data_IF_457917053241
#
_entry.id   IF_457917053241
#
_cell.length_a   1.000
_cell.length_b   1.000
_cell.length_c   1.000
_cell.angle_alpha   90.00
_cell.angle_beta   90.00
_cell.angle_gamma   90.00
#
_symmetry.space_group_name_H-M   'P 1'
#
loop_
_entity.id
_entity.type
_entity.pdbx_description
1 polymer ?
#
# COMPACT_ATOMS: atom_id res chain seq x y z
N UNK A 1 49.76 -34.64 -40.30
CA UNK A 1 48.42 -35.02 -41.10
C UNK A 1 47.76 -34.00 -41.33
N UNK A 2 48.08 -33.45 -42.52
CA UNK A 2 47.92 -33.24 -43.85
C UNK A 2 46.13 -33.77 -44.04
N UNK A 3 45.36 -32.61 -43.95
CA UNK A 3 44.84 -32.47 -45.42
C UNK A 3 44.40 -30.65 -45.37
N UNK A 4 44.51 -29.58 -45.82
CA UNK A 4 44.44 -29.20 -47.08
C UNK A 4 42.74 -28.57 -47.30
N UNK A 5 42.27 -27.09 -48.05
CA UNK A 5 43.04 -26.98 -49.40
C UNK A 5 41.67 -25.72 -50.01
N UNK A 6 42.06 -24.65 -50.31
CA UNK A 6 41.41 -23.19 -50.54
C UNK A 6 40.50 -24.00 -52.07
N UNK A 7 39.29 -23.47 -52.49
CA UNK A 7 38.67 -22.96 -53.59
C UNK A 7 37.84 -21.50 -53.27
N UNK A 8 37.80 -20.51 -53.58
CA UNK A 8 38.24 -19.78 -54.85
C UNK A 8 36.71 -19.81 -55.76
N UNK A 9 36.10 -18.93 -55.74
CA UNK A 9 35.25 -18.97 -57.16
C UNK A 9 34.58 -17.30 -57.15
N UNK A 10 35.05 -16.47 -57.95
CA UNK A 10 34.64 -15.00 -58.15
C UNK A 10 33.14 -15.12 -59.28
N UNK A 11 32.82 -14.61 -59.51
CA UNK A 11 32.31 -13.90 -60.88
C UNK A 11 31.29 -12.66 -60.57
N UNK A 12 31.04 -11.78 -60.67
CA UNK A 12 31.48 -10.26 -61.74
C UNK A 12 29.87 -10.01 -62.07
N UNK A 13 29.28 -8.78 -61.81
CA UNK A 13 28.83 -7.44 -62.22
C UNK A 13 28.05 -7.97 -63.42
N UNK A 14 26.45 -7.78 -63.61
CA UNK A 14 26.44 -6.67 -64.76
C UNK A 14 25.50 -5.38 -64.49
N UNK A 15 25.48 -3.87 -64.96
CA UNK A 15 24.96 -2.78 -64.72
C UNK A 15 23.97 -2.86 -65.81
N UNK A 16 22.91 -2.24 -65.83
CA UNK A 16 21.77 -1.42 -66.69
C UNK A 16 20.66 -0.74 -66.48
N UNK A 17 20.23 0.37 -65.94
CA UNK A 17 19.12 0.78 -66.85
C UNK A 17 17.67 1.38 -66.06
N UNK A 18 18.00 2.26 -65.61
CA UNK A 18 16.31 2.94 -64.59
C UNK A 18 15.75 3.55 -66.80
N UNK A 19 14.55 3.47 -66.61
CA UNK A 19 13.62 4.75 -66.65
C UNK A 19 12.08 4.82 -65.93
N UNK A 20 11.82 6.14 -65.24
CA UNK A 20 10.32 6.36 -64.38
C UNK A 20 9.23 5.68 -65.61
N UNK A 21 8.17 6.04 -64.79
CA UNK A 21 6.72 6.30 -64.79
C UNK A 21 5.94 6.26 -63.38
N UNK A 22 5.06 7.09 -62.98
CA UNK A 22 4.57 7.64 -61.19
C UNK A 22 3.21 7.00 -61.64
N UNK A 23 2.96 6.80 -60.17
CA UNK A 23 1.55 6.92 -59.51
C UNK A 23 1.55 6.30 -58.10
N UNK A 24 1.34 7.72 -57.26
CA UNK A 24 0.71 7.65 -56.82
C UNK A 24 -0.25 7.12 -55.71
N UNK A 25 -0.43 8.02 -54.67
CA UNK A 25 -1.48 7.24 -52.83
C UNK A 25 -0.10 7.51 -51.90
N UNK A 26 -0.02 8.40 -51.16
CA UNK A 26 -1.11 9.15 -49.74
C UNK A 26 -1.02 8.36 -48.61
N UNK A 27 0.20 8.30 -47.64
CA UNK A 27 -0.80 8.55 -45.99
C UNK A 27 -0.11 8.64 -45.51
N UNK A 28 0.34 10.15 -45.12
CA UNK A 28 1.10 11.02 -43.80
C UNK A 28 0.12 10.07 -42.64
N UNK A 29 0.71 9.15 -41.72
CA UNK A 29 0.14 8.75 -40.39
C UNK A 29 1.15 9.66 -39.30
N UNK A 30 0.47 10.31 -39.14
CA UNK A 30 0.53 11.91 -38.01
C UNK A 30 0.94 10.63 -36.93
N UNK A 31 1.70 9.93 -36.23
CA UNK A 31 1.92 9.59 -34.78
C UNK A 31 1.14 10.31 -33.66
N UNK A 32 -0.06 10.32 -33.10
CA UNK A 32 -0.49 10.54 -32.00
C UNK A 32 -0.17 9.96 -30.77
N UNK A 33 1.08 10.65 -29.99
CA UNK A 33 1.41 10.31 -29.20
C UNK A 33 0.74 10.45 -27.93
N UNK A 34 -0.31 9.42 -27.03
CA UNK A 34 -0.85 9.95 -26.17
C UNK A 34 0.15 9.44 -25.28
N UNK A 35 0.04 10.53 -24.48
CA UNK A 35 1.05 10.44 -23.53
C UNK A 35 -0.48 10.38 -22.45
N UNK A 36 -0.15 9.17 -21.51
CA UNK A 36 -1.06 8.41 -20.70
C UNK A 36 -0.15 8.56 -19.24
N UNK A 37 -0.51 10.28 -18.63
CA UNK A 37 -0.22 10.46 -17.23
C UNK A 37 -0.99 9.51 -16.39
N UNK A 38 0.14 8.80 -16.24
CA UNK A 38 -0.01 8.32 -14.68
C UNK A 38 -0.53 9.21 -13.32
N UNK A 39 -1.64 9.14 -13.39
CA UNK A 39 -2.24 9.51 -12.38
C UNK A 39 -1.68 8.40 -11.15
N UNK A 40 -0.92 8.37 -10.53
CA UNK A 40 -0.50 7.57 -9.28
C UNK A 40 -1.64 8.37 -8.25
N UNK A 41 -2.77 7.54 -8.10
CA UNK A 41 -3.29 7.12 -6.83
C UNK A 41 -2.75 6.47 -6.25
N UNK A 42 -2.33 6.99 -5.42
CA UNK A 42 -1.52 6.17 -3.68
C UNK A 42 -2.60 5.32 -3.73
N UNK A 43 -3.02 4.22 -4.28
CA UNK A 43 -3.71 3.42 -3.65
C UNK A 43 -3.05 3.28 -2.13
N UNK A 44 -3.54 3.60 -0.87
CA UNK A 44 -3.59 2.68 0.13
C UNK A 44 -3.23 1.33 0.15
N UNK A 45 -1.80 0.98 -0.50
CA UNK A 45 -1.80 -0.60 0.09
C UNK A 45 -2.61 -0.80 1.35
N UNK A 46 -3.27 -2.26 1.47
CA UNK A 46 -3.70 -2.59 2.70
C UNK A 46 -2.92 -3.10 3.15
N UNK A 47 -2.13 -1.80 4.16
CA UNK A 47 -0.92 -1.86 4.20
C UNK A 47 -0.48 -1.29 6.05
N UNK A 48 -1.42 -2.16 6.66
CA UNK A 48 -1.35 -1.79 8.46
C UNK A 48 -1.46 -0.59 8.57
N UNK A 49 -2.86 -0.44 9.31
CA UNK A 49 -3.63 0.30 9.53
C UNK A 49 -3.74 0.34 11.14
N UNK A 50 -3.22 0.75 12.19
CA UNK A 50 -3.66 1.09 13.45
C UNK A 50 -4.79 1.76 14.17
N UNK A 51 -5.66 1.27 14.88
CA UNK A 51 -7.05 2.00 15.31
C UNK A 51 -7.05 1.60 16.31
N UNK A 52 -7.15 2.59 17.59
CA UNK A 52 -7.06 2.44 19.38
C UNK A 52 -8.33 2.37 19.54
N UNK A 53 -9.68 2.74 18.90
CA UNK A 53 -11.05 3.12 19.46
C UNK A 53 -11.99 2.94 18.06
N UNK A 54 -13.07 2.29 18.52
CA UNK A 54 -14.24 2.38 17.32
C UNK A 54 -14.49 3.80 16.65
N UNK A 55 -14.39 4.98 17.80
CA UNK A 55 -14.96 6.36 17.53
C UNK A 55 -13.69 7.07 17.24
N UNK A 56 -12.60 6.14 16.79
CA UNK A 56 -11.53 7.56 16.28
C UNK A 56 -11.04 7.17 14.56
N UNK A 57 -10.74 7.77 14.13
CA UNK A 57 -9.92 7.26 12.80
C UNK A 57 -8.93 6.24 13.04
N UNK A 58 -8.96 5.25 11.83
CA UNK A 58 -7.76 5.08 11.87
C UNK A 58 -6.22 5.86 11.49
N UNK A 59 -5.04 5.05 11.83
CA UNK A 59 -4.18 5.84 11.58
C UNK A 59 -3.14 4.89 10.72
N UNK A 60 -2.10 5.30 9.85
CA UNK A 60 -1.36 4.51 8.66
C UNK A 60 -0.36 4.42 9.39
N UNK A 61 0.46 3.02 9.42
CA UNK A 61 1.40 2.83 9.73
C UNK A 61 2.39 3.36 9.01
N UNK A 62 4.08 4.17 9.82
CA UNK A 62 4.63 4.72 9.14
C UNK A 62 5.94 4.33 9.51
N UNK A 63 5.97 3.57 10.18
CA UNK A 63 7.45 2.25 10.83
C UNK A 63 6.96 0.70 11.29
N UNK A 64 7.74 0.25 11.20
CA UNK A 64 7.76 -1.35 11.11
C UNK A 64 8.93 -1.76 12.00
N UNK A 65 9.26 -2.00 13.31
CA UNK A 65 10.56 -2.86 13.48
C UNK A 65 10.22 -3.96 14.51
N UNK A 66 11.57 -5.05 14.97
CA UNK A 66 11.46 -6.50 15.27
C UNK A 66 10.22 -6.70 15.29
N UNK A 67 9.83 -7.56 13.98
CA UNK A 67 8.84 -8.40 13.49
C UNK A 67 9.00 -9.34 13.78
N UNK A 68 8.33 -10.00 14.47
CA UNK A 68 8.09 -11.43 15.03
C UNK A 68 9.33 -12.04 16.20
N UNK A 69 9.39 -10.69 16.69
CA UNK A 69 10.43 -10.61 17.88
C UNK A 69 9.19 -10.50 19.12
N UNK A 70 10.21 -10.31 20.45
CA UNK A 70 9.69 -10.56 21.77
C UNK A 70 9.26 -8.53 21.93
N UNK A 71 9.89 -7.54 20.91
CA UNK A 71 10.22 -6.48 20.79
C UNK A 71 9.34 -5.78 19.54
N UNK A 72 8.81 -6.13 19.18
CA UNK A 72 8.20 -5.96 17.51
C UNK A 72 7.79 -4.55 18.22
N UNK A 73 7.54 -4.01 17.40
CA UNK A 73 6.82 -2.30 17.36
C UNK A 73 6.51 -1.64 16.11
N UNK A 74 5.45 -0.78 16.02
CA UNK A 74 4.77 -0.28 15.05
C UNK A 74 4.69 1.19 15.55
N UNK A 75 4.79 1.91 14.52
CA UNK A 75 4.08 3.21 14.99
C UNK A 75 3.17 3.71 13.60
N UNK A 76 2.11 4.53 14.26
CA UNK A 76 0.71 4.74 12.93
C UNK A 76 1.01 6.28 13.16
N UNK A 77 1.03 7.20 12.01
CA UNK A 77 0.42 8.33 12.31
C UNK A 77 -1.36 8.65 11.64
N UNK A 78 -1.89 9.35 11.97
CA UNK A 78 -3.47 10.13 11.62
C UNK A 78 -3.02 10.86 10.41
N UNK A 79 -3.38 10.80 9.08
CA UNK A 79 -3.27 11.54 8.22
C UNK A 79 -4.84 11.79 8.00
N UNK A 80 -4.22 13.03 6.66
CA UNK A 80 -5.90 13.71 6.59
C UNK A 80 -6.94 12.70 5.98
N UNK A 81 -6.12 11.90 4.90
CA UNK A 81 -7.54 11.34 4.07
C UNK A 81 -7.63 10.67 5.40
N UNK A 82 -7.61 10.11 6.38
CA UNK A 82 -8.05 8.92 7.19
C UNK A 82 -8.93 9.71 7.67
N UNK A 83 -8.72 10.64 8.22
CA UNK A 83 -9.39 11.81 9.31
C UNK A 83 -10.95 11.92 8.38
N UNK A 84 -10.68 12.08 6.90
CA UNK A 84 -11.96 12.71 6.17
C UNK A 84 -12.56 11.67 6.22
N UNK A 85 -12.03 10.76 5.25
CA UNK A 85 -12.81 9.37 5.28
C UNK A 85 -13.70 9.19 6.40
N UNK A 86 -12.78 8.84 7.60
CA UNK A 86 -13.75 8.56 8.62
C UNK A 86 -14.96 9.32 9.18
N UNK A 87 -14.35 10.62 8.93
CA UNK A 87 -15.65 11.50 9.55
C UNK A 87 -16.94 11.78 8.37
N UNK A 88 -16.38 11.14 6.89
CA UNK A 88 -17.62 10.98 6.27
C UNK A 88 -18.37 9.81 6.44
N UNK A 89 -17.58 8.90 6.79
CA UNK A 89 -18.51 7.19 7.36
C UNK A 89 -19.04 7.15 8.46
N UNK A 90 -18.92 8.29 9.05
CA UNK A 90 -19.94 8.57 10.74
C UNK A 90 -19.11 8.27 11.74
N UNK A 91 -18.43 7.26 11.93
CA UNK A 91 -18.22 6.59 12.97
C UNK A 91 -16.75 7.66 13.92
N UNK A 92 -16.65 8.89 13.61
CA UNK A 92 -15.52 9.55 14.54
C UNK A 92 -16.22 10.09 15.15
N UNK A 93 -16.31 9.60 16.62
CA UNK A 93 -17.61 10.73 17.96
C UNK A 93 -18.87 10.14 17.92
N UNK A 94 -19.02 8.82 17.38
CA UNK A 94 -20.59 8.89 16.58
C UNK A 94 -21.55 9.98 17.19
N UNK A 95 -22.39 10.46 17.01
CA UNK A 95 -23.42 11.44 17.41
C UNK A 95 -22.89 12.84 18.13
N UNK A 96 -21.78 12.95 18.11
CA UNK A 96 -21.70 14.13 18.81
C UNK A 96 -21.21 15.82 17.75
N UNK A 97 -20.87 15.12 16.64
CA UNK A 97 -20.68 15.84 15.19
C UNK A 97 -22.25 16.42 14.66
N UNK A 98 -22.80 17.55 14.50
CA UNK A 98 -23.68 17.42 13.43
C UNK A 98 -23.47 17.76 12.38
N UNK A 99 -22.22 17.71 11.80
CA UNK A 99 -21.76 17.52 10.20
C UNK A 99 -20.55 16.71 10.14
N UNK A 100 -20.05 16.19 8.74
CA UNK A 100 -18.71 15.66 8.28
C UNK A 100 -17.71 16.55 8.57
N UNK A 101 -17.90 18.21 7.70
CA UNK A 101 -17.01 19.08 8.04
C UNK A 101 -16.66 19.70 9.05
N UNK A 102 -17.72 19.67 10.30
CA UNK A 102 -17.61 19.49 12.01
C UNK A 102 -16.72 18.60 12.37
N UNK A 103 -17.07 17.44 11.85
CA UNK A 103 -15.63 16.85 12.78
C UNK A 103 -14.42 16.73 11.66
N UNK A 104 -14.21 16.93 10.83
CA UNK A 104 -13.24 16.53 9.95
C UNK A 104 -12.40 18.17 10.97
N UNK A 105 -12.78 19.35 10.43
CA UNK A 105 -11.98 20.38 11.80
C UNK A 105 -11.77 20.05 12.65
N UNK A 106 -12.84 19.98 13.40
CA UNK A 106 -12.40 19.68 14.82
C UNK A 106 -11.26 18.51 15.31
N UNK A 107 -11.13 17.34 14.43
CA UNK A 107 -10.95 16.03 15.11
C UNK A 107 -9.38 16.43 14.15
N UNK A 108 -9.44 17.08 13.37
CA UNK A 108 -8.00 17.27 12.29
C UNK A 108 -6.98 18.47 13.44
N UNK A 109 -7.41 19.19 14.17
CA UNK A 109 -6.83 20.38 15.20
C UNK A 109 -6.27 18.98 16.47
N UNK A 110 -7.00 17.84 16.56
CA UNK A 110 -6.81 17.21 17.96
C UNK A 110 -6.02 15.97 17.52
N UNK A 111 -6.20 15.54 16.38
CA UNK A 111 -5.30 14.45 16.03
C UNK A 111 -4.24 14.26 14.95
N UNK A 112 -4.55 15.53 13.83
CA UNK A 112 -3.74 15.13 12.28
C UNK A 112 -2.02 15.54 13.23
N UNK A 113 -1.46 14.16 12.44
CA UNK A 113 0.08 13.95 13.14
C UNK A 113 0.24 13.31 14.13
N UNK A 114 -0.69 13.46 15.08
CA UNK A 114 -0.45 12.65 16.42
C UNK A 114 0.13 11.45 16.06
N UNK A 115 0.90 10.00 16.79
CA UNK A 115 1.43 9.07 16.57
C UNK A 115 0.52 8.04 17.83
N UNK A 116 0.35 7.08 16.97
CA UNK A 116 -0.28 6.04 17.93
C UNK A 116 0.80 4.66 17.62
N UNK A 117 1.39 3.97 18.89
CA UNK A 117 2.58 2.94 18.63
C UNK A 117 1.82 1.26 19.63
N UNK A 118 2.17 0.27 18.61
CA UNK A 118 1.88 -0.49 18.94
C UNK A 118 2.66 -1.78 19.13
N UNK A 119 2.90 -2.14 20.37
CA UNK A 119 4.23 -3.02 20.77
C UNK A 119 3.88 -4.61 21.14
N UNK A 120 4.37 -5.33 20.16
CA UNK A 120 3.88 -6.81 20.46
C UNK A 120 5.27 -7.62 20.88
N UNK A 121 4.74 -8.64 22.06
CA UNK A 121 5.61 -9.50 22.25
C UNK A 121 5.62 -11.34 21.66
N UNK A 122 5.84 -11.30 20.47
CA UNK A 122 5.22 -12.23 19.76
C UNK A 122 5.32 -14.15 19.92
N UNK A 123 6.69 -13.88 21.23
CA UNK A 123 6.88 -15.36 21.70
C UNK A 123 5.55 -15.38 23.00
N UNK A 124 4.89 -14.29 23.64
CA UNK A 124 3.77 -14.56 24.65
C UNK A 124 2.34 -14.19 23.90
N UNK A 125 2.75 -13.94 23.09
CA UNK A 125 1.05 -13.70 22.45
C UNK A 125 0.59 -12.66 22.50
N UNK A 126 1.34 -11.58 23.55
CA UNK A 126 0.79 -10.23 23.91
C UNK A 126 1.02 -8.61 23.24
N UNK A 127 -0.14 -8.20 23.26
CA UNK A 127 0.13 -6.81 22.16
C UNK A 127 -0.24 -5.46 23.29
N UNK A 128 0.00 -4.46 23.53
CA UNK A 128 0.03 -2.98 23.83
C UNK A 128 -0.23 -2.18 22.33
N UNK A 129 -2.15 -1.47 22.39
CA UNK A 129 -2.28 -0.32 21.35
C UNK A 129 -2.63 0.38 22.77
N UNK A 130 -2.07 1.82 22.06
CA UNK A 130 -1.89 2.56 23.05
C UNK A 130 -1.88 2.22 24.45
N UNK A 131 -2.97 2.96 25.31
CA UNK A 131 -2.99 2.09 26.25
C UNK A 131 -3.40 0.91 26.80
N UNK A 132 -4.04 0.28 25.89
CA UNK A 132 -4.72 -0.61 26.52
C UNK A 132 -3.38 -2.06 26.25
N UNK A 133 -4.11 -3.13 26.66
CA UNK A 133 -3.28 -4.14 26.90
C UNK A 133 -4.30 -5.71 26.65
N UNK A 134 -3.15 -6.52 25.41
CA UNK A 134 -4.50 -7.68 25.02
C UNK A 134 -3.18 -9.30 24.98
N UNK A 135 -3.47 -9.99 25.17
CA UNK A 135 -3.16 -11.09 25.19
C UNK A 135 -4.30 -12.51 24.24
N UNK A 136 -3.18 -12.68 23.01
CA UNK A 136 -3.93 -13.75 22.29
C UNK A 136 -4.47 -14.80 22.47
N UNK A 137 -5.89 -15.39 22.48
CA UNK A 137 -6.68 -14.85 21.65
C UNK A 137 -7.56 -13.52 22.45
N UNK A 138 -8.01 -12.69 21.53
CA UNK A 138 -8.81 -11.52 22.06
C UNK A 138 -10.61 -11.52 21.59
N UNK A 139 -10.79 -11.23 22.62
CA UNK A 139 -12.80 -11.24 21.92
C UNK A 139 -12.66 -9.93 20.87
N UNK A 140 -13.36 -9.90 20.12
CA UNK A 140 -14.27 -8.89 19.12
C UNK A 140 -15.37 -8.40 19.56
N UNK A 141 -15.16 -7.05 20.34
CA UNK A 141 -15.80 -6.05 21.24
C UNK A 141 -15.00 -4.46 21.11
N UNK A 142 -15.81 -4.02 20.11
CA UNK A 142 -15.20 -2.14 20.52
C UNK A 142 -14.87 -1.60 21.88
N UNK A 143 -16.17 -2.00 22.71
CA UNK A 143 -15.33 -1.57 23.86
C UNK A 143 -13.94 -1.67 24.73
N UNK A 144 -13.30 -3.13 23.93
CA UNK A 144 -12.13 -3.21 24.57
C UNK A 144 -10.93 -3.39 23.39
N UNK A 145 -11.81 -2.72 22.79
CA UNK A 145 -10.61 -2.41 21.39
C UNK A 145 -9.86 -4.19 20.83
N UNK A 146 -10.82 -4.90 20.85
CA UNK A 146 -10.59 -6.26 21.09
C UNK A 146 -10.35 -6.60 18.93
N UNK A 147 -11.18 -6.07 18.72
CA UNK A 147 -11.31 -5.74 16.91
C UNK A 147 -10.73 -5.34 16.81
N UNK A 148 -9.75 -4.86 16.64
CA UNK A 148 -7.98 -4.13 16.06
C UNK A 148 -6.97 -4.42 16.36
N UNK A 149 -7.15 -4.65 17.92
CA UNK A 149 -5.77 -6.12 18.52
C UNK A 149 -5.18 -6.82 17.63
N UNK A 150 -6.36 -7.77 17.48
CA UNK A 150 -5.57 -9.23 16.06
C UNK A 150 -4.90 -8.52 15.54
N UNK A 151 -5.88 -7.47 13.90
CA UNK A 151 -5.51 -7.22 13.21
C UNK A 151 -3.69 -6.56 13.35
N UNK A 152 -3.85 -5.82 14.42
CA UNK A 152 -2.18 -4.98 14.61
C UNK A 152 -1.28 -6.20 15.28
N UNK A 153 -1.97 -6.99 15.92
CA UNK A 153 -0.96 -8.34 16.36
C UNK A 153 -0.21 -8.63 15.15
N UNK A 154 -1.20 -9.30 14.25
CA UNK A 154 -0.69 -10.06 13.16
C UNK A 154 0.31 -9.10 12.62
N UNK A 155 0.17 -7.44 12.30
CA UNK A 155 0.82 -7.08 11.56
C UNK A 155 2.51 -7.70 12.39
N UNK A 156 2.54 -7.34 13.45
CA UNK A 156 4.05 -7.53 14.59
C UNK A 156 4.53 -9.10 14.33
N UNK A 157 3.73 -9.97 14.18
CA UNK A 157 3.56 -11.06 14.69
C UNK A 157 3.29 -12.10 13.46
N UNK A 158 3.83 -11.87 12.39
CA UNK A 158 2.60 -12.70 11.39
C UNK A 158 3.27 -14.30 11.47
N UNK A 159 4.57 -14.53 12.03
CA UNK A 159 4.64 -16.24 12.18
C UNK A 159 4.24 -16.62 13.70
N UNK A 160 3.68 -16.19 14.28
CA UNK A 160 2.84 -16.10 15.68
C UNK A 160 1.89 -17.74 15.04
N UNK A 161 1.91 -18.63 16.14
CA UNK A 161 1.88 -19.92 16.20
C UNK A 161 0.59 -20.46 16.83
N UNK A 162 0.72 -19.58 17.69
CA UNK A 162 -0.53 -19.76 18.25
C UNK A 162 -1.96 -19.38 17.69
N UNK A 163 -2.81 -19.30 18.72
CA UNK A 163 -4.26 -18.64 18.06
C UNK A 163 -4.50 -17.21 18.22
N UNK A 164 -4.98 -16.90 16.73
CA UNK A 164 -5.10 -15.49 16.71
C UNK A 164 -7.16 -15.80 16.26
N UNK A 165 -8.24 -15.64 16.82
CA UNK A 165 -9.45 -15.41 16.04
C UNK A 165 -9.45 -14.27 15.16
N UNK A 166 -9.60 -14.61 13.95
CA UNK A 166 -9.99 -13.60 12.44
C UNK A 166 -11.36 -12.84 12.91
N UNK A 167 -11.08 -11.52 12.59
CA UNK A 167 -12.62 -11.32 12.97
C UNK A 167 -13.62 -11.69 11.49
#
# INVERSE_FOLDING_TARGET
MNHAGRDLEQTQTASGVAPRRALLQMSSTSAIIFAIGFLAFAASAPGAELQRSCIEPPATVIELTGVNTKHARAKAKFSEPDIVKACHEGYVAQGTFSSPEKCIRETKVTLLGDEISAVANCSKGTLRLGEMTFKMPVDENCASGGIFAAPAFTVLCPKYRGRIVNP
#
